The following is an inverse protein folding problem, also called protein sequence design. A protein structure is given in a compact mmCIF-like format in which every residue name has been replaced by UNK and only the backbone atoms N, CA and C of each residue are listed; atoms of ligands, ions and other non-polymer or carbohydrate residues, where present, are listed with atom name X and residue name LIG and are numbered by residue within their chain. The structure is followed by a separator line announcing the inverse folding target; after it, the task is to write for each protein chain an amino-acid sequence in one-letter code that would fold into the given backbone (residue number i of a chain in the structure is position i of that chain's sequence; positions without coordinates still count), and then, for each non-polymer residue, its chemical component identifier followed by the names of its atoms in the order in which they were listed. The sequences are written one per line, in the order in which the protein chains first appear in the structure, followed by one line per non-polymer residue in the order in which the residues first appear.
data_IF_337437500479
#
_entry.id   IF_337437500479
#
_cell.length_a   1.000
_cell.length_b   1.000
_cell.length_c   1.000
_cell.angle_alpha   90.00
_cell.angle_beta   90.00
_cell.angle_gamma   90.00
#
_symmetry.space_group_name_H-M   'P 1'
#
loop_
_entity.id
_entity.type
_entity.pdbx_description
1 polymer ?
#
# COMPACT_ATOMS: atom_id res chain seq x y z
N UNK A 1 -17.14 -6.70 -7.12
CA UNK A 1 -15.96 -6.39 -6.35
C UNK A 1 -17.30 -7.19 -5.00
N UNK A 2 -16.32 -8.43 -4.83
CA UNK A 2 -17.13 -8.84 -3.12
C UNK A 2 -17.10 -8.06 -2.06
N UNK A 3 -17.86 -8.04 -1.33
CA UNK A 3 -18.29 -7.22 -0.19
C UNK A 3 -16.88 -6.89 0.73
N UNK A 4 -16.39 -8.19 0.86
CA UNK A 4 -14.85 -8.54 1.55
C UNK A 4 -13.96 -7.55 1.15
N UNK A 5 -14.01 -7.02 -0.22
CA UNK A 5 -13.00 -7.10 -0.83
C UNK A 5 -13.12 -5.43 -0.68
N UNK A 6 -14.44 -5.03 -0.69
CA UNK A 6 -14.27 -3.54 -0.40
C UNK A 6 -14.33 -3.07 1.36
N UNK A 7 -14.66 -3.72 1.80
CA UNK A 7 -14.11 -3.52 3.25
C UNK A 7 -12.75 -3.15 3.13
N UNK A 8 -11.37 -4.51 3.00
CA UNK A 8 -10.45 -4.10 3.31
C UNK A 8 -9.91 -2.91 2.24
N UNK A 9 -10.35 -2.65 1.32
CA UNK A 9 -9.67 -1.02 0.66
C UNK A 9 -10.25 0.24 1.49
N UNK A 10 -11.29 -0.10 2.10
CA UNK A 10 -11.98 1.23 2.88
C UNK A 10 -11.12 1.11 3.82
N UNK A 11 -10.69 0.43 4.85
CA UNK A 11 -9.77 0.35 6.38
C UNK A 11 -8.69 0.70 5.72
N UNK A 12 -7.98 0.15 4.61
CA UNK A 12 -6.54 0.87 4.24
C UNK A 12 -6.70 1.77 3.94
N UNK A 13 -7.22 2.27 2.91
CA UNK A 13 -7.58 3.56 2.52
C UNK A 13 -7.72 4.58 3.77
N UNK A 14 -8.71 4.48 4.39
CA UNK A 14 -8.95 5.05 5.75
C UNK A 14 -7.37 5.51 6.60
N UNK A 15 -7.23 4.32 7.11
CA UNK A 15 -5.57 4.23 7.76
C UNK A 15 -4.44 4.89 6.77
N UNK A 16 -4.10 5.16 5.98
CA UNK A 16 -3.40 6.03 4.85
C UNK A 16 -3.77 6.91 4.97
N UNK A 17 -4.54 7.33 4.87
CA UNK A 17 -5.27 8.90 4.60
C UNK A 17 -5.30 9.62 6.09
N UNK A 18 -5.72 8.52 7.08
CA UNK A 18 -5.51 9.30 8.72
C UNK A 18 -3.69 9.21 8.71
N UNK A 19 -2.71 8.37 8.81
CA UNK A 19 -1.48 8.94 8.85
C UNK A 19 -0.80 9.75 7.30
N UNK A 20 -0.94 9.96 6.47
CA UNK A 20 -0.57 10.92 5.78
C UNK A 20 -1.30 12.37 6.08
N UNK A 21 -2.54 12.82 6.57
CA UNK A 21 -3.24 13.90 7.13
C UNK A 21 -2.42 14.24 8.14
N UNK A 22 -2.18 13.38 9.50
CA UNK A 22 -1.54 13.59 11.04
C UNK A 22 0.70 13.93 9.94
N UNK A 23 0.98 13.36 9.08
CA UNK A 23 1.76 13.40 9.04
C UNK A 23 2.66 14.55 8.34
N UNK A 24 1.66 15.37 7.59
CA UNK A 24 1.63 16.77 6.59
C UNK A 24 1.74 17.99 7.75
N UNK A 25 0.17 17.68 8.40
CA UNK A 25 0.25 18.19 9.79
C UNK A 25 1.45 18.47 10.93
N UNK A 26 2.19 17.04 10.88
CA UNK A 26 3.52 17.27 11.55
C UNK A 26 4.37 17.87 10.94
N UNK A 27 4.84 18.52 9.38
CA UNK A 27 5.62 18.68 8.43
C UNK A 27 4.99 20.50 8.62
N UNK A 28 3.89 20.66 9.03
CA UNK A 28 3.10 22.43 8.97
C UNK A 28 3.62 22.90 10.51
N UNK A 29 3.55 22.20 11.46
CA UNK A 29 3.56 22.25 12.97
C UNK A 29 4.89 22.25 13.70
N UNK A 30 6.19 21.61 13.10
CA UNK A 30 7.14 21.71 13.68
C UNK A 30 8.08 22.93 13.47
N UNK A 31 8.80 22.59 14.50
CA UNK A 31 9.72 23.80 14.71
C UNK A 31 10.94 23.74 13.85
N UNK A 32 10.76 25.25 13.44
CA UNK A 32 11.61 25.94 12.51
C UNK A 32 12.63 26.90 12.60
N UNK A 33 13.95 26.54 12.16
CA UNK A 33 14.97 27.65 12.64
C UNK A 33 14.62 28.93 12.99
N UNK A 34 14.17 29.19 12.27
CA UNK A 34 13.03 30.90 12.38
C UNK A 34 13.14 30.91 14.14
N UNK A 35 12.04 30.08 14.49
CA UNK A 35 11.57 29.82 15.35
C UNK A 35 12.26 29.69 17.25
N UNK A 36 13.20 29.31 16.90
CA UNK A 36 14.18 28.72 17.98
C UNK A 36 15.74 30.03 18.34
N UNK A 37 15.68 30.42 19.22
CA UNK A 37 16.33 31.40 20.09
C UNK A 37 17.90 31.41 20.82
N UNK A 38 18.47 31.58 20.66
CA UNK A 38 19.95 30.96 21.55
C UNK A 38 19.66 31.77 22.93
N UNK A 39 19.49 31.42 24.09
CA UNK A 39 19.73 32.00 25.59
C UNK A 39 20.51 31.46 26.37
N UNK A 40 22.06 32.45 26.17
CA UNK A 40 23.27 32.13 26.40
C UNK A 40 23.85 30.86 25.97
N UNK A 41 24.43 29.45 26.45
CA UNK A 41 24.85 28.40 25.80
C UNK A 41 23.35 27.38 25.65
N UNK A 42 21.98 27.86 25.88
CA UNK A 42 20.97 26.79 25.78
C UNK A 42 20.47 26.98 24.54
N UNK A 43 19.55 26.14 24.26
CA UNK A 43 18.85 26.70 22.85
C UNK A 43 17.58 26.17 23.79
N UNK A 44 16.37 27.09 23.61
CA UNK A 44 15.00 27.26 23.71
C UNK A 44 14.02 26.92 22.53
N UNK A 45 13.37 26.37 22.63
CA UNK A 45 12.24 25.51 21.90
C UNK A 45 10.58 26.15 22.18
N UNK A 46 10.47 26.47 20.74
CA UNK A 46 8.77 26.91 20.93
C UNK A 46 7.99 25.35 21.19
N UNK A 47 7.05 25.06 21.68
CA UNK A 47 6.29 24.34 21.96
C UNK A 47 5.38 24.04 20.57
N UNK A 48 4.87 22.47 19.95
CA UNK A 48 5.37 22.27 18.81
C UNK A 48 4.33 20.72 18.85
N UNK A 49 3.06 20.70 18.54
CA UNK A 49 2.64 19.26 18.31
C UNK A 49 3.15 18.32 17.34
N UNK A 50 4.03 18.49 16.90
CA UNK A 50 4.86 17.80 15.32
C UNK A 50 5.27 16.19 15.84
N UNK A 51 6.08 16.00 17.44
CA UNK A 51 6.51 15.25 17.80
C UNK A 51 5.35 14.35 17.83
N UNK A 52 3.90 14.45 18.27
CA UNK A 52 2.61 13.73 18.62
C UNK A 52 2.03 12.93 17.65
N UNK A 53 1.91 14.49 16.01
CA UNK A 53 1.57 14.17 15.11
C UNK A 53 2.30 12.71 14.13
N UNK A 54 3.30 13.21 14.45
CA UNK A 54 4.62 12.08 13.76
C UNK A 54 4.72 10.56 14.41
N UNK A 55 4.50 10.62 15.88
CA UNK A 55 4.33 9.06 15.98
C UNK A 55 2.56 9.04 15.77
N UNK A 56 1.81 9.71 15.84
CA UNK A 56 0.26 9.15 15.91
C UNK A 56 0.32 8.83 14.45
N UNK A 57 1.31 9.07 13.15
CA UNK A 57 1.42 8.61 11.83
C UNK A 57 2.25 7.72 11.63
N UNK A 58 2.99 7.16 12.48
CA UNK A 58 3.64 6.35 12.55
C UNK A 58 2.95 4.66 12.79
N UNK A 59 2.12 5.29 14.03
CA UNK A 59 0.79 3.94 14.37
C UNK A 59 -0.06 3.95 13.24
N UNK A 60 -0.55 4.60 12.33
CA UNK A 60 -1.49 4.07 11.83
C UNK A 60 -0.91 3.53 10.30
N UNK A 61 0.36 3.83 10.20
CA UNK A 61 1.17 3.48 8.69
C UNK A 61 1.60 1.80 9.67
N UNK A 62 1.78 1.64 10.74
CA UNK A 62 1.61 0.44 11.27
C UNK A 62 1.16 -0.22 11.20
N UNK A 63 -0.18 0.29 11.54
CA UNK A 63 -1.47 -0.76 11.96
C UNK A 63 -2.28 -0.79 10.35
N UNK A 64 -1.77 -0.11 9.37
CA UNK A 64 -2.23 -0.61 8.03
C UNK A 64 -0.97 -1.94 7.35
N UNK A 65 -0.07 -1.26 7.83
CA UNK A 65 0.48 -2.31 7.38
C UNK A 65 0.55 -3.66 8.03
N UNK A 66 0.27 -3.78 9.48
CA UNK A 66 -0.40 -5.16 10.13
C UNK A 66 -1.49 -5.50 9.34
N UNK A 67 -2.08 -4.84 9.35
CA UNK A 67 -3.64 -5.10 8.29
C UNK A 67 -3.33 -5.53 7.05
N UNK A 68 -3.05 -5.32 6.24
CA UNK A 68 -2.02 -5.74 4.77
C UNK A 68 -1.27 -6.62 4.94
N UNK A 69 -0.63 -7.21 6.16
CA UNK A 69 0.22 -8.35 5.97
C UNK A 69 -0.88 -9.72 6.75
N UNK A 70 -1.58 -9.37 7.47
CA UNK A 70 -2.31 -10.67 7.93
C UNK A 70 -3.44 -10.86 6.58
N UNK A 71 -3.66 -9.91 5.68
CA UNK A 71 -4.67 -10.59 4.79
C UNK A 71 -4.49 -11.15 3.62
N UNK A 72 -2.26 -11.06 3.97
CA UNK A 72 -1.57 -11.63 2.93
C UNK A 72 -1.11 -12.86 3.61
N UNK A 73 -1.73 -13.25 4.78
CA UNK A 73 -0.99 -14.29 5.42
C UNK A 73 0.57 -14.80 5.54
N UNK A 74 0.97 -13.45 5.87
CA UNK A 74 2.47 -13.15 6.60
C UNK A 74 3.02 -12.14 5.77
N UNK A 75 4.50 -11.87 6.05
CA UNK A 75 5.32 -10.65 5.11
C UNK A 75 4.96 -10.81 3.97
N UNK A 76 4.62 -9.68 3.08
CA UNK A 76 4.72 -9.41 1.64
C UNK A 76 5.92 -9.31 0.71
N UNK A 77 6.67 -9.62 1.50
CA UNK A 77 7.92 -10.08 1.11
C UNK A 77 8.85 -11.59 1.22
N UNK A 78 7.90 -12.57 1.72
CA UNK A 78 7.94 -14.04 1.67
C UNK A 78 6.69 -14.76 1.02
N UNK A 79 5.59 -13.80 0.38
CA UNK A 79 4.42 -14.34 -0.28
C UNK A 79 4.52 -15.75 -1.10
N UNK A 80 4.01 -16.42 -0.98
CA UNK A 80 3.83 -18.22 -1.13
C UNK A 80 2.63 -18.26 -1.13
N UNK A 81 1.80 -17.31 -1.82
CA UNK A 81 0.55 -17.70 -2.71
C UNK A 81 0.60 -18.44 -3.74
N UNK A 82 -0.25 -19.59 -3.76
CA UNK A 82 -0.41 -20.61 -5.33
C UNK A 82 -1.08 -19.51 -6.44
N UNK A 83 -2.20 -18.25 -5.80
CA UNK A 83 -2.88 -17.92 -6.91
C UNK A 83 -2.25 -16.19 -7.13
N UNK A 84 -0.96 -16.18 -6.62
CA UNK A 84 -0.78 -14.57 -6.75
C UNK A 84 0.10 -14.28 -8.35
N UNK A 85 0.04 -13.24 -8.84
CA UNK A 85 0.57 -12.51 -9.98
C UNK A 85 1.44 -11.98 -9.61
N UNK A 86 3.09 -12.18 -10.46
CA UNK A 86 3.85 -11.55 -10.27
C UNK A 86 3.95 -9.73 -9.91
N UNK A 87 2.80 -9.44 -10.66
CA UNK A 87 2.60 -7.50 -10.66
C UNK A 87 2.23 -7.60 -9.27
N UNK A 88 1.10 -8.44 -8.59
CA UNK A 88 0.92 -8.53 -6.62
C UNK A 88 1.50 -8.64 -5.97
N UNK A 89 2.71 -9.27 -6.12
CA UNK A 89 3.65 -9.43 -5.81
C UNK A 89 4.64 -8.51 -5.64
N UNK A 90 5.02 -7.98 -6.74
CA UNK A 90 5.54 -6.45 -6.96
C UNK A 90 5.36 -5.33 -6.06
N UNK A 91 4.31 -5.18 -6.07
CA UNK A 91 3.05 -4.44 -5.93
C UNK A 91 3.08 -4.15 -4.07
N UNK A 92 3.51 -6.00 -3.82
CA UNK A 92 3.11 -5.93 -2.25
C UNK A 92 4.85 -5.95 -1.36
N UNK A 93 5.31 -6.00 -2.26
CA UNK A 93 7.28 -5.87 -2.12
C UNK A 93 7.06 -3.98 -1.76
N UNK A 94 6.56 -3.19 -2.62
CA UNK A 94 6.55 -2.00 -2.75
C UNK A 94 5.74 -1.34 -1.49
N UNK A 95 4.94 -1.90 -1.27
CA UNK A 95 4.03 -1.29 -0.57
C UNK A 95 5.11 -1.84 0.75
N UNK A 96 5.48 -2.87 1.36
CA UNK A 96 6.13 -3.04 2.39
C UNK A 96 7.52 -2.14 2.61
N UNK A 97 8.19 -1.74 1.08
CA UNK A 97 9.67 -1.02 1.71
C UNK A 97 9.10 0.34 1.70
N UNK A 98 8.03 0.76 0.92
CA UNK A 98 7.36 2.18 1.01
C UNK A 98 6.86 2.36 2.80
N UNK A 99 6.53 1.40 3.44
CA UNK A 99 5.59 1.52 5.05
C UNK A 99 6.63 1.67 6.03
N UNK A 100 8.16 1.10 5.54
CA UNK A 100 9.33 0.76 6.28
C UNK A 100 9.47 1.90 6.55
N UNK A 101 9.93 2.61 5.15
CA UNK A 101 10.75 3.96 4.77
C UNK A 101 9.91 5.22 5.86
N UNK A 102 8.86 5.12 5.07
CA UNK A 102 7.71 5.84 5.58
C UNK A 102 7.54 5.61 7.42
N UNK A 103 7.55 5.32 8.16
CA UNK A 103 7.49 4.73 9.69
C UNK A 103 8.78 5.27 10.07
N UNK A 104 10.58 5.06 9.33
CA UNK A 104 11.48 5.77 10.05
C UNK A 104 11.68 6.98 9.64
N UNK A 105 11.09 7.60 8.26
CA UNK A 105 10.70 9.01 8.29
C UNK A 105 9.81 9.90 9.36
N UNK A 106 8.82 9.30 9.61
CA UNK A 106 7.55 10.02 10.33
C UNK A 106 8.68 10.13 11.59
N UNK A 107 9.42 8.74 12.63
CA UNK A 107 9.39 8.55 13.72
C UNK A 107 11.02 9.49 13.77
N UNK A 108 12.12 9.16 12.65
CA UNK A 108 12.99 10.37 12.90
C UNK A 108 12.78 12.03 12.73
N UNK A 109 11.76 12.30 12.07
CA UNK A 109 10.96 13.28 12.10
C UNK A 109 10.48 13.89 13.70
N UNK A 110 9.66 13.29 14.04
CA UNK A 110 9.55 13.28 15.20
C UNK A 110 10.30 13.41 16.26
N UNK A 111 11.54 12.47 16.42
CA UNK A 111 12.18 12.42 17.42
C UNK A 111 13.55 13.88 17.53
N UNK A 112 13.60 13.99 16.14
CA UNK A 112 14.67 15.33 15.41
C UNK A 112 13.77 16.26 15.96
N UNK A 113 12.54 16.66 15.71
CA UNK A 113 11.83 18.14 16.37
C UNK A 113 11.67 17.78 17.59
N UNK A 114 12.04 17.18 18.72
CA UNK A 114 12.21 17.04 19.82
C UNK A 114 13.52 16.75 20.41
N UNK A 115 14.44 17.01 19.57
CA UNK A 115 15.89 17.16 19.97
C UNK A 115 16.20 18.42 20.48
N UNK A 116 16.69 18.31 21.82
CA UNK A 116 17.10 19.76 22.34
C UNK A 116 18.02 19.36 22.53
N UNK A 117 19.13 20.56 22.11
CA UNK A 117 20.57 20.58 22.34
C UNK A 117 20.95 21.49 21.10
N UNK A 118 22.72 22.51 21.26
CA UNK A 118 23.02 22.87 20.70
C UNK A 118 24.36 22.11 20.00
N UNK A 119 24.50 22.07 18.50
CA UNK A 119 25.39 21.61 17.93
C UNK A 119 26.18 22.94 17.58
N UNK A 120 28.03 22.44 17.51
CA UNK A 120 28.51 23.54 17.17
C UNK A 120 28.63 23.22 15.58
N UNK A 121 28.48 24.65 14.42
CA UNK A 121 28.49 24.38 13.23
C UNK A 121 30.29 24.21 12.62
N UNK A 122 30.11 23.60 11.51
CA UNK A 122 31.16 23.67 11.05
C UNK A 122 32.29 25.45 10.82
N UNK A 123 31.96 26.18 11.07
CA UNK A 123 32.48 27.19 11.60
C UNK A 123 32.76 28.01 12.82
N UNK A 124 32.39 26.94 14.03
CA UNK A 124 32.38 27.34 15.40
C UNK A 124 31.33 27.71 15.64
N UNK A 125 29.82 27.98 15.27
CA UNK A 125 28.89 28.63 15.89
C UNK A 125 28.15 27.92 16.70
N UNK A 126 27.52 28.26 17.40
CA UNK A 126 26.20 27.74 18.71
C UNK A 126 25.10 27.28 17.78
N UNK A 127 25.04 26.54 16.94
CA UNK A 127 23.36 26.57 16.25
C UNK A 127 22.78 25.47 17.16
N UNK A 128 21.33 25.44 16.67
CA UNK A 128 20.23 24.66 17.38
C UNK A 128 19.55 23.88 16.62
N UNK A 129 19.74 22.26 17.04
CA UNK A 129 19.33 21.47 15.66
C UNK A 129 17.89 21.55 15.22
N UNK A 130 17.44 21.73 14.27
CA UNK A 130 16.09 21.88 13.89
C UNK A 130 15.66 21.05 12.45
N UNK A 131 14.68 20.17 12.64
CA UNK A 131 13.99 19.05 11.69
C UNK A 131 14.47 19.63 10.01
N UNK A 132 14.99 19.17 9.21
CA UNK A 132 14.70 19.44 7.73
C UNK A 132 13.53 19.48 6.91
N UNK A 133 13.59 20.55 6.41
CA UNK A 133 11.85 20.40 4.86
C UNK A 133 11.94 19.23 4.52
N UNK A 134 10.89 18.71 4.75
CA UNK A 134 10.63 17.58 3.62
C UNK A 134 10.26 16.66 4.52
N UNK A 135 11.11 16.03 5.90
CA UNK A 135 11.04 14.69 6.02
C UNK A 135 9.72 14.14 6.61
N UNK A 136 8.88 15.01 7.29
CA UNK A 136 7.45 14.55 7.88
C UNK A 136 6.65 14.29 6.61
N UNK A 137 6.54 15.60 5.36
CA UNK A 137 5.81 15.17 4.29
C UNK A 137 6.25 14.02 3.53
N UNK A 138 7.68 13.75 3.21
CA UNK A 138 8.02 12.18 2.36
C UNK A 138 7.84 11.40 3.05
N UNK A 139 7.42 11.28 4.40
CA UNK A 139 7.10 9.45 5.37
C UNK A 139 5.45 10.14 4.98
N UNK A 140 4.72 11.17 4.83
CA UNK A 140 3.20 11.24 4.84
C UNK A 140 2.81 10.80 3.37
N UNK A 141 3.46 11.04 2.04
CA UNK A 141 3.23 10.45 1.14
C UNK A 141 3.93 9.57 0.56
N UNK A 142 5.02 8.76 1.50
CA UNK A 142 5.20 6.58 1.31
C UNK A 142 4.15 6.19 2.10
N UNK A 143 3.99 7.06 2.74
CA UNK A 143 2.77 6.29 3.91
C UNK A 143 1.66 5.97 2.87
N UNK A 144 1.02 7.02 2.19
CA UNK A 144 -0.05 6.48 0.89
C UNK A 144 0.19 5.84 -0.29
N UNK A 145 1.31 5.81 -0.74
CA UNK A 145 1.95 5.25 -1.48
C UNK A 145 1.91 3.91 -1.29
N UNK A 146 2.12 3.45 -0.17
CA UNK A 146 2.60 2.04 0.31
C UNK A 146 1.12 1.39 0.45
N UNK A 147 -0.19 2.35 1.33
CA UNK A 147 -1.42 2.09 1.24
C UNK A 147 -2.11 1.74 -0.23
N UNK A 148 -1.62 2.56 -1.03
CA UNK A 148 -2.15 2.58 -2.66
C UNK A 148 -1.96 1.32 -3.37
N UNK A 149 -0.81 0.84 -2.97
CA UNK A 149 0.03 -0.50 -3.61
C UNK A 149 -0.52 -1.53 -2.89
N UNK A 150 -0.38 -1.45 -1.59
CA UNK A 150 -1.18 -2.66 -0.84
C UNK A 150 -2.75 -2.93 -1.32
N UNK A 151 -3.68 -1.43 -1.37
CA UNK A 151 -4.89 -1.47 -1.99
C UNK A 151 -4.44 -2.57 -3.34
N UNK A 152 -3.96 -2.05 -4.43
CA UNK A 152 -3.52 -2.60 -5.90
C UNK A 152 -3.34 -3.65 -5.72
N UNK A 153 -1.89 -4.27 -4.70
CA UNK A 153 -2.01 -5.71 -4.62
C UNK A 153 -3.02 -6.59 -4.17
N UNK A 154 -3.69 -5.83 -3.48
CA UNK A 154 -5.38 -7.00 -3.46
C UNK A 154 -5.64 -6.76 -4.34
N UNK A 155 -6.06 -5.73 -4.95
CA UNK A 155 -7.03 -5.95 -6.12
C UNK A 155 -6.41 -6.53 -6.96
N UNK A 156 -5.25 -6.89 -7.27
CA UNK A 156 -5.14 -7.64 -8.39
C UNK A 156 -4.89 -8.99 -7.98
N UNK A 157 -4.95 -9.77 -7.23
CA UNK A 157 -5.41 -11.05 -6.19
C UNK A 157 -6.84 -11.71 -6.86
N UNK A 158 -7.61 -10.02 -6.64
CA UNK A 158 -9.31 -10.87 -6.90
C UNK A 158 -9.04 -11.29 -8.23
N UNK A 159 -10.03 -12.48 -9.06
CA UNK A 159 -10.26 -12.80 -9.77
C UNK A 159 -11.02 -11.73 -10.48
N UNK A 160 -10.83 -11.00 -11.99
CA UNK A 160 -11.67 -10.11 -12.27
C UNK A 160 -12.94 -11.04 -12.35
N UNK A 161 -13.97 -10.83 -12.06
CA UNK A 161 -15.21 -11.41 -12.05
C UNK A 161 -15.35 -11.29 -13.57
N UNK A 162 -15.47 -12.23 -14.23
CA UNK A 162 -15.77 -12.16 -15.96
C UNK A 162 -16.55 -11.65 -16.32
N UNK A 163 -16.00 -10.40 -17.23
CA UNK A 163 -17.34 -9.35 -17.60
C UNK A 163 -17.73 -10.34 -18.58
N UNK A 164 -18.92 -10.91 -18.62
CA UNK A 164 -19.95 -11.71 -19.44
C UNK A 164 -19.45 -10.42 -20.72
N UNK A 165 -18.94 -10.83 -21.40
CA UNK A 165 -18.54 -10.19 -23.12
C UNK A 165 -19.82 -11.18 -22.98
N UNK A 166 -21.51 -10.47 -23.06
CA UNK A 166 -22.19 -10.85 -23.95
C UNK A 166 -22.13 -10.70 -25.55
N UNK A 167 -21.07 -11.69 -25.83
CA UNK A 167 -21.38 -12.29 -27.27
C UNK A 167 -22.34 -12.26 -27.60
N UNK A 168 -23.45 -11.50 -28.13
CA UNK A 168 -24.84 -11.85 -28.65
C UNK A 168 -24.24 -12.36 -29.44
N UNK A 169 -25.16 -13.77 -29.06
CA UNK A 169 -25.79 -15.15 -29.75
C UNK A 169 -25.91 -14.64 -31.06
N UNK A 170 -25.28 -14.46 -32.14
CA UNK A 170 -25.95 -14.65 -33.45
C UNK A 170 -26.88 -15.53 -33.66
N UNK A 171 -28.14 -15.25 -33.37
CA UNK A 171 -29.35 -16.11 -33.51
C UNK A 171 -29.47 -15.82 -35.34
N UNK A 172 -28.67 -17.30 -35.99
CA UNK A 172 -29.12 -17.21 -36.72
C UNK A 172 -30.69 -17.71 -37.02
N UNK A 173 -31.18 -17.00 -38.35
CA UNK A 173 -32.29 -16.99 -38.54
C UNK A 173 -33.16 -18.81 -39.14
N UNK A 174 -33.58 -19.32 -38.38
CA UNK A 174 -33.92 -20.84 -38.76
C UNK A 174 -35.00 -20.52 -39.44
N UNK A 175 -35.13 -20.66 -40.87
CA UNK A 175 -36.49 -20.58 -41.65
C UNK A 175 -37.26 -22.04 -41.15
N UNK A 176 -38.52 -20.99 -42.20
CA UNK A 176 -39.73 -22.08 -41.33
C UNK A 176 -40.14 -23.22 -41.84
N UNK A 177 -38.67 -24.52 -42.00
CA UNK A 177 -39.15 -25.82 -42.74
C UNK A 177 -38.34 -26.69 -42.65
N UNK A 178 -37.53 -26.63 -41.41
CA UNK A 178 -36.91 -28.03 -41.00
C UNK A 178 -37.63 -29.28 -40.32
N UNK A 179 -38.26 -30.21 -41.02
CA UNK A 179 -38.70 -31.58 -39.96
C UNK A 179 -37.94 -32.37 -39.56
N UNK A 180 -37.83 -32.57 -38.17
CA UNK A 180 -36.69 -32.85 -37.61
C UNK A 180 -36.44 -34.67 -36.97
N UNK A 181 -37.47 -34.79 -38.10
CA UNK A 181 -37.04 -36.34 -38.27
C UNK A 181 -36.18 -37.13 -39.39
N UNK A 182 -35.58 -36.10 -40.13
CA UNK A 182 -35.10 -36.55 -41.27
C UNK A 182 -34.01 -36.38 -41.54
N UNK A 183 -32.85 -35.83 -40.55
CA UNK A 183 -31.60 -35.15 -40.62
C UNK A 183 -30.60 -35.68 -39.69
N UNK A 184 -29.90 -37.14 -39.96
CA UNK A 184 -28.39 -37.48 -39.07
C UNK A 184 -27.48 -36.40 -39.39
N UNK A 185 -27.19 -35.69 -38.31
CA UNK A 185 -25.71 -35.44 -38.55
C UNK A 185 -24.83 -36.12 -37.88
N UNK A 186 -23.70 -36.48 -38.26
CA UNK A 186 -22.29 -36.90 -37.71
C UNK A 186 -21.83 -36.17 -36.48
N UNK A 187 -21.57 -36.25 -35.12
CA UNK A 187 -21.38 -35.43 -34.27
C UNK A 187 -19.52 -35.58 -34.43
N UNK A 188 -18.94 -34.99 -34.94
CA UNK A 188 -17.23 -34.90 -34.58
C UNK A 188 -16.94 -35.14 -33.47
N UNK A 189 -15.85 -36.34 -33.19
CA UNK A 189 -15.50 -36.49 -31.97
C UNK A 189 -15.03 -35.57 -31.36
N UNK A 190 -15.01 -35.22 -30.08
CA UNK A 190 -14.34 -34.60 -29.04
C UNK A 190 -12.85 -35.32 -28.67
N UNK A 191 -11.96 -34.07 -28.83
CA UNK A 191 -10.28 -34.17 -28.64
C UNK A 191 -10.11 -33.77 -26.98
N UNK A 192 -9.70 -34.98 -25.95
CA UNK A 192 -9.63 -34.53 -24.92
C UNK A 192 -8.02 -34.38 -24.70
N UNK A 193 -7.33 -32.59 -23.92
CA UNK A 193 -6.48 -32.90 -23.75
C UNK A 193 -5.59 -34.34 -22.79
N UNK A 194 -4.32 -34.26 -22.94
CA UNK A 194 -3.80 -36.05 -22.66
C UNK A 194 -3.40 -35.71 -20.68
N UNK A 195 -3.82 -36.11 -19.73
CA UNK A 195 -3.45 -35.86 -18.29
C UNK A 195 -2.32 -36.09 -17.93
N UNK A 196 -1.51 -35.23 -17.01
CA UNK A 196 -0.56 -35.64 -17.09
C UNK A 196 -0.11 -36.33 -15.06
N UNK A 197 -0.16 -37.87 -15.09
CA UNK A 197 0.32 -38.23 -13.56
C UNK A 197 1.41 -37.70 -12.97
N UNK A 198 1.52 -37.20 -11.67
CA UNK A 198 2.73 -37.29 -11.06
C UNK A 198 3.60 -38.52 -10.78
N UNK A 199 4.88 -38.65 -11.18
CA UNK A 199 5.85 -39.92 -11.32
C UNK A 199 6.22 -39.44 -9.57
N UNK A 200 5.98 -40.86 -8.84
CA UNK A 200 6.28 -41.26 -7.72
C UNK A 200 7.59 -41.67 -7.85
N UNK A 201 8.47 -41.19 -6.75
CA UNK A 201 10.01 -41.14 -6.55
C UNK A 201 10.04 -42.35 -5.40
N UNK A 202 10.66 -43.23 -5.90
CA UNK A 202 11.24 -44.21 -4.65
C UNK A 202 12.59 -43.91 -4.50
#
# INVERSE_FOLDING_TARGET
MESKAVGFCAVVAVLGIIAAATGFAGEITRVKASEVYILGNACVYPSSPALALGIVAAVFTIIARVYISVTFGGCSCFRNDPNSTPISKLLGVLSWVASVIAVILLLAAAGLNNREGGQVDSYGYFTCYVVKPGIFAAGAILSLVSAAFGIAAYVTLVPAATQTTVNPAVAFPMGPNVDPEKGGVPFPPQQYPPQQYPQQQY
#
